data_IF_276138932048
#
_entry.id   IF_276138932048
#
_cell.length_a   1.000
_cell.length_b   1.000
_cell.length_c   1.000
_cell.angle_alpha   90.00
_cell.angle_beta   90.00
_cell.angle_gamma   90.00
#
_symmetry.space_group_name_H-M   'P 1'
#
loop_
_entity.id
_entity.type
_entity.pdbx_description
1 polymer ?
#
# COMPACT_ATOMS: atom_id res chain seq x y z
N UNK A 1 16.24 2.75 3.12
CA UNK A 1 15.91 3.63 2.88
C UNK A 1 14.49 3.71 3.82
N UNK A 2 14.21 4.87 3.80
CA UNK A 2 12.90 4.98 4.70
C UNK A 2 11.91 4.03 4.70
N UNK A 3 11.20 3.63 3.77
CA UNK A 3 10.58 3.15 3.72
C UNK A 3 10.83 1.57 4.16
N UNK A 4 12.06 1.22 3.90
CA UNK A 4 12.45 -0.11 4.66
C UNK A 4 12.24 -0.12 6.13
N UNK A 5 12.71 0.93 6.69
CA UNK A 5 13.03 1.27 8.28
C UNK A 5 11.65 1.25 8.44
N UNK A 6 10.37 1.78 8.14
CA UNK A 6 9.14 1.48 8.31
C UNK A 6 8.59 0.32 8.73
N UNK A 7 8.65 -0.72 7.55
CA UNK A 7 8.77 -1.79 7.40
C UNK A 7 9.60 -2.70 8.31
N UNK A 8 10.71 -2.59 9.04
CA UNK A 8 11.36 -3.10 9.34
C UNK A 8 11.78 -3.03 10.93
N UNK A 9 11.64 -1.71 11.38
CA UNK A 9 11.33 -0.99 12.35
C UNK A 9 11.01 -2.37 13.83
N UNK A 10 9.89 -0.87 13.79
CA UNK A 10 9.14 -2.02 15.01
C UNK A 10 7.71 -2.05 14.52
N UNK A 11 7.01 -3.52 15.05
CA UNK A 11 5.01 -3.42 14.89
C UNK A 11 4.93 -3.71 16.16
N UNK A 12 3.49 -3.88 15.66
CA UNK A 12 2.82 -3.92 17.18
C UNK A 12 1.91 -2.52 17.50
N UNK A 13 1.44 -2.93 18.71
CA UNK A 13 1.27 -1.82 19.42
C UNK A 13 1.47 -0.63 19.30
N UNK A 14 3.19 -0.59 20.46
CA UNK A 14 3.74 0.50 20.98
C UNK A 14 4.14 1.27 19.20
N UNK A 15 4.52 0.68 18.47
CA UNK A 15 4.69 1.24 17.01
C UNK A 15 3.50 2.31 16.59
N UNK A 16 2.33 1.27 16.50
CA UNK A 16 1.47 1.84 16.27
C UNK A 16 0.74 3.26 17.19
N UNK A 17 0.98 2.89 18.14
CA UNK A 17 0.72 4.40 19.10
C UNK A 17 1.84 5.11 19.00
N UNK A 18 2.93 5.21 18.61
CA UNK A 18 3.55 6.42 18.14
C UNK A 18 3.74 6.57 16.91
N UNK A 19 3.18 5.92 15.83
CA UNK A 19 2.88 6.91 14.38
C UNK A 19 1.78 7.33 14.97
N UNK A 20 0.87 6.89 16.02
CA UNK A 20 -0.23 7.56 15.72
C UNK A 20 -0.40 9.62 15.86
N UNK A 21 0.26 10.07 16.37
CA UNK A 21 1.12 11.41 17.03
C UNK A 21 1.50 11.95 15.48
N UNK A 22 1.59 11.10 14.71
CA UNK A 22 2.30 11.67 13.12
C UNK A 22 1.33 11.59 12.44
N UNK A 23 1.45 12.79 11.33
CA UNK A 23 0.53 12.69 10.44
C UNK A 23 1.52 13.14 9.01
N UNK A 24 2.38 12.30 8.71
CA UNK A 24 3.07 12.23 7.65
C UNK A 24 2.63 13.11 6.36
N UNK A 25 3.37 13.46 5.49
CA UNK A 25 2.71 14.22 4.31
C UNK A 25 2.88 13.04 3.33
N UNK A 26 3.57 12.32 3.09
CA UNK A 26 3.36 10.89 2.18
C UNK A 26 3.60 9.71 3.09
N UNK A 27 3.05 8.35 2.66
CA UNK A 27 3.80 7.39 3.03
C UNK A 27 3.74 6.61 2.09
N UNK A 28 5.41 6.09 1.76
CA UNK A 28 5.34 4.96 0.98
C UNK A 28 5.16 3.10 1.31
N UNK A 29 3.81 2.52 0.51
CA UNK A 29 3.92 1.59 1.50
C UNK A 29 4.20 0.03 0.64
N UNK A 30 5.17 -0.60 0.96
CA UNK A 30 5.49 -2.08 0.40
C UNK A 30 4.21 -3.03 0.97
N UNK A 31 3.47 -3.82 -0.58
CA UNK A 31 1.91 -4.50 -0.24
C UNK A 31 2.41 -5.57 -0.93
N UNK A 32 2.38 -6.68 -0.49
CA UNK A 32 2.15 -7.82 -1.48
C UNK A 32 1.37 -7.84 -2.42
N UNK A 33 0.07 -7.52 -2.64
CA UNK A 33 -0.51 -8.15 -3.92
C UNK A 33 -1.55 -6.80 -3.86
N UNK A 34 -2.49 -6.63 -4.98
CA UNK A 34 -3.45 -5.68 -5.08
C UNK A 34 -3.89 -6.17 -6.49
N UNK A 35 -5.58 -6.54 -6.41
CA UNK A 35 -6.38 -6.90 -7.40
C UNK A 35 -8.20 -5.90 -7.47
N UNK A 36 -8.07 -5.83 -8.60
CA UNK A 36 -9.62 -5.23 -8.47
C UNK A 36 -10.74 -5.14 -7.64
N UNK A 37 -10.77 -6.47 -7.34
CA UNK A 37 -11.99 -6.81 -6.37
C UNK A 37 -11.53 -6.46 -5.02
N UNK A 38 -10.49 -6.83 -4.18
CA UNK A 38 -10.34 -7.54 -3.14
C UNK A 38 -9.20 -6.13 -2.93
N UNK A 39 -8.98 -4.65 -3.78
CA UNK A 39 -7.78 -4.09 -3.50
C UNK A 39 -6.33 -4.90 -3.21
N UNK A 40 -5.83 -4.15 -2.32
CA UNK A 40 -4.82 -4.23 -1.39
C UNK A 40 -4.33 -5.21 -0.46
N UNK A 41 -3.79 -6.51 -0.74
CA UNK A 41 -3.91 -7.34 0.39
C UNK A 41 -2.40 -7.85 0.76
N UNK A 42 -2.21 -8.68 1.53
CA UNK A 42 -0.90 -9.11 2.23
C UNK A 42 -1.02 -10.05 3.50
N UNK A 43 0.20 -10.76 4.02
CA UNK A 43 0.10 -11.89 4.37
C UNK A 43 0.80 -11.19 5.87
N UNK A 44 1.19 -10.49 5.67
CA UNK A 44 2.08 -10.10 6.98
C UNK A 44 1.75 -9.29 7.97
N UNK A 45 0.91 -10.08 9.27
CA UNK A 45 0.00 -9.97 9.85
C UNK A 45 0.32 -8.41 11.10
N UNK A 46 1.52 -8.70 11.50
CA UNK A 46 2.37 -7.85 12.19
C UNK A 46 2.20 -6.51 11.46
N UNK A 47 2.55 -6.17 10.20
CA UNK A 47 2.57 -4.71 9.90
C UNK A 47 1.53 -4.38 9.06
N UNK A 48 0.47 -5.01 9.00
CA UNK A 48 -1.28 -4.66 8.55
C UNK A 48 -1.29 -3.17 9.22
N UNK A 49 -0.98 -3.57 10.73
CA UNK A 49 -1.66 -2.35 11.70
C UNK A 49 -0.56 -1.21 11.36
N UNK A 50 -0.09 -1.46 11.49
CA UNK A 50 1.01 -0.36 10.99
C UNK A 50 0.96 0.49 9.22
N UNK A 51 0.71 -0.25 8.54
CA UNK A 51 -0.10 0.19 7.23
C UNK A 51 -1.33 0.64 6.98
N UNK A 52 -2.36 0.34 7.91
CA UNK A 52 -3.00 0.91 8.17
C UNK A 52 -3.51 2.35 8.62
N UNK A 53 -2.76 2.26 9.56
CA UNK A 53 -2.56 3.92 10.29
C UNK A 53 -1.96 4.64 9.67
N UNK A 54 -0.66 4.44 8.68
CA UNK A 54 0.47 5.11 8.19
C UNK A 54 -0.66 5.79 6.95
N UNK A 55 -1.70 4.81 6.35
CA UNK A 55 -2.65 5.13 5.04
C UNK A 55 -3.53 6.02 5.54
N UNK A 56 -3.73 5.74 6.80
CA UNK A 56 -4.61 6.98 7.57
C UNK A 56 -4.54 7.92 7.96
N UNK A 57 -3.41 8.30 8.03
CA UNK A 57 -2.59 9.46 8.61
C UNK A 57 -2.38 10.23 7.66
N UNK A 58 -1.30 9.67 7.01
CA UNK A 58 -0.49 10.51 5.34
C UNK A 58 -1.54 11.54 4.67
N UNK A 59 -1.28 12.40 4.38
CA UNK A 59 -1.96 12.91 3.39
C UNK A 59 -1.80 12.20 1.88
N UNK A 60 -0.65 11.98 1.32
CA UNK A 60 -0.92 10.98 0.14
C UNK A 60 -0.22 9.67 0.70
N UNK A 61 -0.62 8.16 -0.07
CA UNK A 61 -0.31 7.24 0.16
C UNK A 61 0.00 6.34 -1.22
N UNK A 62 1.46 6.20 -1.12
CA UNK A 62 1.76 5.38 -2.41
C UNK A 62 2.49 3.90 -1.72
N UNK A 63 1.43 2.89 -2.53
CA UNK A 63 2.09 1.65 -2.84
C UNK A 63 3.22 1.41 -3.73
N UNK A 64 3.80 0.76 -3.33
CA UNK A 64 5.27 0.07 -4.40
C UNK A 64 5.24 -1.10 -4.22
N UNK A 65 5.44 -1.68 -5.43
CA UNK A 65 5.44 -3.14 -5.88
C UNK A 65 5.81 -3.40 -7.59
N UNK A 66 5.82 -4.75 -7.74
CA UNK A 66 6.67 -4.93 -9.01
C UNK A 66 5.03 -5.42 -9.72
N UNK A 67 5.31 -5.12 -10.78
CA UNK A 67 3.82 -5.88 -11.59
C UNK A 67 3.64 -7.33 -12.07
N UNK A 68 4.52 -8.34 -11.15
CA UNK A 68 3.87 -9.34 -10.76
C UNK A 68 3.21 -9.81 -9.89
N UNK A 69 2.73 -8.63 -9.11
CA UNK A 69 1.82 -8.74 -7.85
C UNK A 69 0.48 -7.96 -7.98
N UNK A 70 0.57 -7.25 -9.33
CA UNK A 70 -0.72 -6.87 -9.63
C UNK A 70 -2.26 -7.87 -10.70
N UNK A 71 -3.17 -8.39 -9.94
CA UNK A 71 -3.94 -8.88 -10.61
C UNK A 71 -4.05 -10.22 -9.37
N UNK A 72 -3.08 -10.18 -8.62
CA UNK A 72 -2.94 -11.37 -7.48
C UNK A 72 -3.66 -11.10 -6.22
N UNK A 73 -3.81 -12.16 -5.19
CA UNK A 73 -4.22 -11.57 -3.90
C UNK A 73 -3.82 -12.64 -2.87
N UNK A 74 -3.17 -11.90 -1.86
CA UNK A 74 -3.01 -12.30 -0.88
C UNK A 74 -4.13 -12.94 0.59
N UNK A 75 -3.32 -13.13 1.69
CA UNK A 75 -4.47 -13.36 2.60
C UNK A 75 -5.52 -12.52 2.87
N UNK A 76 -4.84 -11.40 3.51
CA UNK A 76 -6.18 -10.88 4.40
C UNK A 76 -6.08 -9.23 3.28
N UNK A 77 -7.20 -8.49 3.21
CA UNK A 77 -6.97 -7.15 2.87
C UNK A 77 -6.86 -6.23 3.82
N UNK A 78 -5.99 -5.45 3.31
CA UNK A 78 -5.01 -4.64 4.17
C UNK A 78 -5.76 -3.23 3.65
N UNK A 79 -5.82 -2.52 2.64
CA UNK A 79 -6.33 -1.16 1.83
C UNK A 79 -6.98 -1.41 0.92
N UNK A 80 -8.29 -0.33 0.51
CA UNK A 80 -9.20 -0.68 -0.66
C UNK A 80 -7.87 0.10 -1.82
N UNK A 81 -8.75 -0.13 -3.11
CA UNK A 81 -8.23 0.58 -3.68
C UNK A 81 -8.02 2.35 -3.62
N UNK A 82 -9.22 3.15 -3.04
CA UNK A 82 -9.48 4.00 -2.76
C UNK A 82 -8.78 4.58 -1.89
N UNK A 83 -8.24 3.79 -0.64
CA UNK A 83 -7.22 4.30 0.30
C UNK A 83 -5.63 4.41 -0.34
N UNK A 84 -5.37 4.45 -1.64
CA UNK A 84 -3.93 4.38 -2.40
C UNK A 84 -4.24 5.69 -3.21
N UNK A 85 -3.51 6.50 -3.73
CA UNK A 85 -3.19 7.36 -4.33
C UNK A 85 -2.96 7.43 -5.28
N UNK A 86 -1.61 6.69 -5.71
CA UNK A 86 -0.73 6.38 -6.61
C UNK A 86 -0.18 5.24 -6.28
N UNK A 87 0.20 4.03 -7.42
CA UNK A 87 1.04 3.07 -7.04
C UNK A 87 2.40 3.04 -7.98
N UNK A 88 3.44 3.18 -7.62
CA UNK A 88 4.67 3.16 -8.64
C UNK A 88 4.74 1.55 -8.80
N UNK A 89 5.10 1.12 -10.05
CA UNK A 89 5.57 -0.21 -10.74
C UNK A 89 6.72 0.32 -11.71
N UNK A 90 7.28 -1.14 -12.21
CA UNK A 90 7.70 -1.12 -13.10
C UNK A 90 6.95 -0.95 -14.55
N UNK A 91 7.84 -1.28 -16.07
CA UNK A 91 7.50 -0.78 -17.24
C UNK A 91 6.22 -2.18 -17.78
N UNK A 92 6.33 -3.06 -16.83
CA UNK A 92 5.76 -4.69 -16.98
C UNK A 92 3.57 -4.44 -17.71
N UNK A 93 3.71 -3.29 -16.71
CA UNK A 93 2.00 -3.11 -16.89
C UNK A 93 1.08 -2.71 -17.86
N UNK A 94 0.22 -3.75 -18.76
CA UNK A 94 -0.25 -3.21 -19.95
C UNK A 94 -1.40 -1.88 -19.55
N UNK A 95 -1.29 -1.40 -20.77
CA UNK A 95 -2.08 0.01 -20.69
C UNK A 95 -3.34 -0.27 -20.38
N UNK A 96 -3.95 -1.45 -20.85
CA UNK A 96 -5.72 -1.26 -20.25
C UNK A 96 -5.71 -1.81 -18.92
N UNK A 97 -4.63 -2.42 -18.65
CA UNK A 97 -4.76 -2.87 -17.23
C UNK A 97 -4.56 -1.84 -16.06
N UNK A 98 -3.79 -0.59 -16.72
CA UNK A 98 -3.29 0.74 -15.84
C UNK A 98 -4.54 1.62 -16.26
N UNK A 99 -5.27 1.37 -17.19
CA UNK A 99 -6.36 2.32 -17.14
C UNK A 99 -7.51 1.99 -16.53
N UNK A 100 -7.88 0.50 -15.96
CA UNK A 100 -8.70 -0.18 -14.75
C UNK A 100 -8.56 0.72 -13.64
N UNK A 101 -7.53 0.64 -13.39
CA UNK A 101 -6.87 1.29 -11.83
C UNK A 101 -7.33 2.58 -12.03
N UNK A 102 -7.38 3.43 -12.80
CA UNK A 102 -7.22 4.89 -12.65
C UNK A 102 -8.46 4.87 -12.94
N UNK A 103 -9.27 3.99 -13.55
CA UNK A 103 -10.65 4.63 -13.28
C UNK A 103 -11.05 4.18 -11.62
N UNK A 104 -10.72 3.76 -10.98
CA UNK A 104 -10.74 3.61 -9.77
C UNK A 104 -10.27 4.41 -8.74
N UNK A 105 -9.78 5.63 -9.66
CA UNK A 105 -8.78 6.37 -8.71
C UNK A 105 -7.54 6.08 -8.33
N UNK A 106 -6.73 5.17 -8.65
CA UNK A 106 -5.50 4.22 -8.11
C UNK A 106 -4.96 4.95 -9.54
N UNK A 107 -3.98 5.79 -9.65
CA UNK A 107 -3.07 6.21 -10.55
C UNK A 107 -1.66 5.38 -10.65
N UNK A 108 -1.54 4.73 -11.44
CA UNK A 108 0.21 3.73 -11.84
C UNK A 108 1.07 4.72 -12.92
N UNK A 109 2.11 4.36 -11.83
CA UNK A 109 2.98 5.12 -12.10
C UNK A 109 4.13 4.10 -12.67
#
# INVERSE_FOLDING_TARGET
GNVDSVEKSTYGSECEQEFGKYYPDTAFLSINAVNYQDGFTDFRFLEMGVIRLLAERAREVIAVMDSSKIGKRSRKQVLSLQQVDRMVTDDAVPDTVRKKYEEQGLVLE
#
